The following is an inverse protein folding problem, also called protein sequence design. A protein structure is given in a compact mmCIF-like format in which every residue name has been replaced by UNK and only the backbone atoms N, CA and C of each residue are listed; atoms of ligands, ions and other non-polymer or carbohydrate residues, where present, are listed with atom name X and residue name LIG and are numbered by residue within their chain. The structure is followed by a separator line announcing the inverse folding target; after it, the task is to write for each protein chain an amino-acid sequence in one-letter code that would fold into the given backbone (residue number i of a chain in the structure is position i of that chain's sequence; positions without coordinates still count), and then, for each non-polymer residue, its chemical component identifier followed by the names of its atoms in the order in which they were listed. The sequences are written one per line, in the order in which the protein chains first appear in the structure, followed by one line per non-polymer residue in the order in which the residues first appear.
data_IF_292161306922
#
_entry.id   IF_292161306922
#
_cell.length_a   1.000
_cell.length_b   1.000
_cell.length_c   1.000
_cell.angle_alpha   90.00
_cell.angle_beta   90.00
_cell.angle_gamma   90.00
#
_symmetry.space_group_name_H-M   'P 1'
#
loop_
_entity.id
_entity.type
_entity.pdbx_description
1 polymer ?
#
# COMPACT_ATOMS: atom_id res chain seq x y z
N UNK A 1 3.14 -4.67 6.56
CA UNK A 1 3.09 -3.33 6.95
C UNK A 1 1.36 -3.19 6.86
N UNK A 2 1.22 -1.82 7.79
CA UNK A 2 0.10 -1.13 8.04
C UNK A 2 -0.14 -0.23 7.69
N UNK A 3 -1.24 0.66 7.33
CA UNK A 3 -1.66 1.69 7.08
C UNK A 3 -3.24 2.10 6.82
N UNK A 4 -3.58 2.98 5.82
CA UNK A 4 -4.82 2.75 5.42
C UNK A 4 -4.74 2.71 3.49
N UNK A 5 -5.01 1.55 3.25
CA UNK A 5 -5.17 1.15 1.86
C UNK A 5 -6.40 1.33 1.17
N UNK A 6 -6.80 2.07 0.21
CA UNK A 6 -7.78 2.10 -0.69
C UNK A 6 -7.62 1.47 -2.35
N UNK A 7 -8.58 1.12 -2.26
CA UNK A 7 -8.88 0.72 -3.97
C UNK A 7 -10.34 0.45 -4.16
N UNK A 8 -10.36 0.61 -5.64
CA UNK A 8 -11.43 0.56 -6.31
C UNK A 8 -11.39 -1.25 -7.68
N UNK A 9 -12.68 -2.10 -6.95
CA UNK A 9 -12.42 -3.56 -7.86
C UNK A 9 -13.83 -3.83 -7.97
N UNK A 10 -14.23 -3.79 -9.31
CA UNK A 10 -15.39 -4.26 -9.56
C UNK A 10 -16.68 -3.11 -9.22
N UNK A 11 -16.45 -1.60 -9.69
CA UNK A 11 -16.95 -0.79 -8.76
C UNK A 11 -17.47 -0.31 -7.42
N UNK A 12 -16.29 -1.18 -6.69
CA UNK A 12 -16.39 -0.98 -5.09
C UNK A 12 -15.94 -0.52 -4.44
N UNK A 13 -15.66 0.45 -3.66
CA UNK A 13 -14.44 0.89 -3.00
C UNK A 13 -14.18 0.10 -1.67
N UNK A 14 -13.01 -0.90 -1.79
CA UNK A 14 -12.25 -1.59 -0.64
C UNK A 14 -11.34 -0.59 0.13
N UNK A 15 -11.99 -1.37 1.65
CA UNK A 15 -10.42 -0.01 2.08
C UNK A 15 -9.52 -1.36 3.24
N UNK A 16 -8.34 -1.54 3.08
CA UNK A 16 -7.55 -2.51 3.91
C UNK A 16 -6.63 -1.32 4.85
N UNK A 17 -6.13 -1.93 5.87
CA UNK A 17 -5.42 -1.38 7.20
C UNK A 17 -3.94 -2.28 6.96
N UNK A 18 -3.74 -3.71 6.31
CA UNK A 18 -2.91 -4.37 6.10
C UNK A 18 -2.50 -4.89 4.63
N UNK A 19 -1.59 -4.52 3.97
CA UNK A 19 -0.90 -4.29 2.80
C UNK A 19 -1.08 -5.75 2.27
N UNK A 20 -1.06 -6.87 2.96
CA UNK A 20 -1.14 -8.25 2.93
C UNK A 20 -2.70 -8.70 2.67
N UNK A 21 -3.16 -8.00 2.68
CA UNK A 21 -4.78 -8.10 2.84
C UNK A 21 -5.49 -7.48 1.56
N UNK A 22 -4.57 -6.87 0.81
CA UNK A 22 -5.03 -6.26 -0.79
C UNK A 22 -4.86 -6.92 -1.81
N UNK A 23 -6.04 -7.41 -2.52
CA UNK A 23 -5.49 -8.29 -3.64
C UNK A 23 -4.68 -8.19 -4.42
N UNK A 24 -4.37 -9.07 -5.41
CA UNK A 24 -3.30 -9.32 -6.18
C UNK A 24 -3.62 -8.57 -7.80
N UNK A 25 -4.54 -8.28 -8.07
CA UNK A 25 -5.24 -7.33 -8.93
C UNK A 25 -6.81 -6.64 -8.67
N UNK A 26 -6.72 -5.47 -8.74
CA UNK A 26 -7.99 -4.59 -8.78
C UNK A 26 -8.23 -3.26 -9.76
N UNK A 27 -9.12 -2.04 -10.04
CA UNK A 27 -8.88 -1.78 -11.15
C UNK A 27 -8.53 -0.14 -10.93
N UNK A 28 -8.18 0.04 -9.92
CA UNK A 28 -7.55 1.40 -9.45
C UNK A 28 -7.43 1.61 -8.09
N UNK A 29 -6.09 1.46 -7.77
CA UNK A 29 -5.77 2.63 -6.44
C UNK A 29 -5.67 4.19 -6.29
N UNK A 30 -6.69 4.14 -5.41
CA UNK A 30 -7.32 5.25 -5.01
C UNK A 30 -6.01 5.80 -3.42
N UNK A 31 -6.26 5.56 -3.02
CA UNK A 31 -5.21 5.76 -1.64
C UNK A 31 -4.39 4.74 -1.50
N UNK A 32 -2.84 5.45 -0.73
CA UNK A 32 -1.76 4.54 -0.28
C UNK A 32 -1.46 5.70 1.05
N UNK A 33 -1.52 5.58 2.21
CA UNK A 33 -1.63 5.64 3.18
C UNK A 33 -0.33 4.76 4.14
N UNK A 34 0.57 4.77 4.17
CA UNK A 34 1.32 3.50 5.29
C UNK A 34 1.32 4.34 6.45
N UNK A 35 1.47 3.64 7.24
CA UNK A 35 1.90 4.08 8.58
C UNK A 35 3.34 4.41 8.88
N UNK A 36 3.84 5.50 9.25
CA UNK A 36 4.77 5.98 9.24
C UNK A 36 5.68 5.76 10.88
N UNK A 37 6.81 4.99 11.10
CA UNK A 37 7.36 5.48 13.03
C UNK A 37 7.69 6.71 13.27
N UNK A 38 7.01 7.04 14.56
CA UNK A 38 7.57 8.25 15.03
C UNK A 38 9.02 8.51 15.05
N UNK A 39 9.24 9.82 14.76
CA UNK A 39 11.03 9.85 14.84
C UNK A 39 11.63 10.20 16.71
N UNK A 40 12.83 9.58 16.85
CA UNK A 40 14.10 9.01 15.90
C UNK A 40 13.39 7.85 15.46
N UNK A 41 14.10 7.74 13.91
CA UNK A 41 14.04 6.34 13.67
C UNK A 41 15.11 5.36 13.35
N UNK A 42 15.03 4.44 13.69
CA UNK A 42 15.94 3.65 13.38
C UNK A 42 16.55 2.89 12.46
N UNK A 43 17.72 2.56 12.34
CA UNK A 43 18.01 1.83 10.89
C UNK A 43 16.94 1.00 10.20
N UNK A 44 16.58 0.20 11.27
CA UNK A 44 15.95 -0.53 10.63
C UNK A 44 14.58 0.02 10.11
N UNK A 45 13.94 0.61 10.78
CA UNK A 45 12.44 1.66 10.01
C UNK A 45 12.90 2.11 8.78
N UNK A 46 14.57 3.05 8.49
CA UNK A 46 14.48 3.37 7.52
C UNK A 46 14.50 2.21 6.27
N UNK A 47 14.96 1.61 6.55
CA UNK A 47 15.48 0.57 5.69
C UNK A 47 13.82 0.14 5.27
N UNK A 48 12.90 -0.44 6.18
CA UNK A 48 11.50 -0.65 5.95
C UNK A 48 10.13 0.70 5.18
N UNK A 49 11.07 1.67 5.76
CA UNK A 49 10.46 3.09 5.01
C UNK A 49 10.85 3.17 2.94
N UNK A 50 12.13 3.33 2.87
CA UNK A 50 12.83 2.64 1.77
C UNK A 50 11.94 1.69 0.78
N UNK A 51 11.11 0.80 1.65
CA UNK A 51 10.48 -0.32 0.75
C UNK A 51 9.15 0.17 0.27
N UNK A 52 8.72 1.17 0.98
CA UNK A 52 7.08 1.87 0.80
C UNK A 52 7.24 2.18 -0.87
N UNK A 53 8.20 2.60 -1.29
CA UNK A 53 7.87 3.28 -2.52
C UNK A 53 7.48 2.13 -3.89
N UNK A 54 8.24 1.02 -3.51
CA UNK A 54 8.44 -0.43 -4.64
C UNK A 54 6.96 -0.93 -4.19
N UNK A 55 6.57 -0.83 -2.84
CA UNK A 55 5.05 -1.38 -2.27
C UNK A 55 4.29 -0.50 -3.37
N UNK A 56 4.27 0.89 -2.73
CA UNK A 56 3.40 1.37 -4.12
C UNK A 56 3.10 1.07 -5.67
N UNK A 57 4.59 0.92 -6.23
CA UNK A 57 5.02 0.45 -7.37
C UNK A 57 3.77 -0.67 -7.81
N UNK A 58 3.96 -1.69 -6.98
CA UNK A 58 3.87 -2.81 -7.35
C UNK A 58 2.24 -2.68 -6.79
N UNK A 59 1.59 -1.78 -6.50
CA UNK A 59 -0.21 -1.56 -6.21
C UNK A 59 -0.44 -0.92 -7.63
N UNK A 60 0.25 0.09 -7.89
CA UNK A 60 0.37 0.40 -9.42
C UNK A 60 -0.46 -0.28 -10.54
N UNK A 61 0.65 -1.41 -10.12
CA UNK A 61 1.28 -2.57 -11.16
C UNK A 61 -0.60 -3.38 -10.83
N UNK A 62 -1.29 -3.59 -9.93
CA UNK A 62 -1.97 -4.63 -9.72
C UNK A 62 -2.89 -3.63 -10.40
N UNK A 63 -2.98 -2.52 -10.31
CA UNK A 63 -4.18 -1.66 -10.56
C UNK A 63 -4.23 -1.71 -12.03
N UNK A 64 -3.56 -1.61 -12.55
CA UNK A 64 -3.09 -1.71 -13.99
C UNK A 64 -4.02 -3.19 -14.96
N UNK A 65 -4.49 -3.65 -13.79
CA UNK A 65 -4.74 -5.38 -14.28
C UNK A 65 -4.05 -6.32 -14.76
N UNK A 66 -2.48 -6.34 -14.73
CA UNK A 66 -1.79 -7.34 -15.22
C UNK A 66 -1.30 -7.64 -14.13
#
# INVERSE_FOLDING_TARGET
MYGKFTILKDKRILKFTNFDDIPLSFNQLISFEPDYPEPPHTDEQHEEMSTYQSKLEELLNRASGN
#
